data_IF_046227319683
#
_entry.id   IF_046227319683
#
_cell.length_a   1.000
_cell.length_b   1.000
_cell.length_c   1.000
_cell.angle_alpha   90.00
_cell.angle_beta   90.00
_cell.angle_gamma   90.00
#
_symmetry.space_group_name_H-M   'P 1'
#
loop_
_entity.id
_entity.type
_entity.pdbx_description
1 polymer ?
#
# COMPACT_ATOMS: atom_id res chain seq x y z
N UNK A 1 -6.74 -93.86 6.83
CA UNK A 1 -6.91 -93.47 8.07
C UNK A 1 -8.15 -91.54 7.52
N UNK A 2 -9.42 -91.76 8.56
CA UNK A 2 -9.86 -90.35 8.36
C UNK A 2 -9.51 -88.91 9.43
N UNK A 3 -9.60 -87.91 8.41
CA UNK A 3 -8.35 -86.74 9.14
C UNK A 3 -9.51 -86.50 10.28
N UNK A 4 -8.75 -85.88 11.52
CA UNK A 4 -9.51 -85.21 12.95
C UNK A 4 -9.94 -83.51 11.94
N UNK A 5 -9.63 -83.44 11.00
CA UNK A 5 -10.32 -81.72 10.84
C UNK A 5 -11.59 -82.01 10.22
N UNK A 6 -12.40 -83.20 9.49
CA UNK A 6 -13.85 -83.50 9.42
C UNK A 6 -14.60 -83.09 10.71
N UNK A 7 -13.86 -83.94 11.54
CA UNK A 7 -15.26 -83.91 13.10
C UNK A 7 -14.99 -82.82 13.28
N UNK A 8 -13.95 -81.60 13.63
CA UNK A 8 -13.57 -80.33 13.89
C UNK A 8 -15.14 -79.44 13.14
N UNK A 9 -14.76 -79.40 11.40
CA UNK A 9 -15.68 -78.95 11.18
C UNK A 9 -16.92 -79.39 10.89
N UNK A 10 -17.45 -80.47 11.01
CA UNK A 10 -19.31 -80.77 11.59
C UNK A 10 -19.01 -80.58 12.84
N UNK A 11 -18.69 -80.39 13.86
CA UNK A 11 -18.51 -79.69 15.38
C UNK A 11 -19.49 -78.15 15.31
N UNK A 12 -18.43 -77.60 14.54
CA UNK A 12 -18.73 -75.91 14.25
C UNK A 12 -19.98 -75.95 12.92
N UNK A 13 -20.19 -76.82 12.58
CA UNK A 13 -21.60 -76.24 11.54
C UNK A 13 -22.73 -76.58 12.87
N UNK A 14 -22.57 -78.10 13.49
CA UNK A 14 -23.47 -78.16 14.15
C UNK A 14 -24.04 -77.25 15.27
N UNK A 15 -22.99 -75.74 16.05
CA UNK A 15 -23.29 -75.37 16.96
C UNK A 15 -23.82 -74.11 15.90
N UNK A 16 -23.79 -73.42 14.52
CA UNK A 16 -24.04 -72.41 13.90
C UNK A 16 -25.71 -72.72 13.65
N UNK A 17 -26.04 -73.90 13.35
CA UNK A 17 -26.95 -74.52 12.81
C UNK A 17 -27.91 -74.50 14.39
N UNK A 18 -27.98 -74.77 14.92
CA UNK A 18 -28.24 -74.22 16.61
C UNK A 18 -28.76 -72.99 17.20
N UNK A 19 -27.60 -72.67 16.74
CA UNK A 19 -27.81 -70.71 16.83
C UNK A 19 -29.20 -70.06 15.50
N UNK A 20 -28.97 -70.64 14.87
CA UNK A 20 -29.93 -70.39 13.80
C UNK A 20 -31.09 -71.10 14.17
N UNK A 21 -31.31 -72.14 14.12
CA UNK A 21 -32.52 -72.26 14.78
C UNK A 21 -33.79 -72.06 15.83
N UNK A 22 -32.89 -71.59 16.80
CA UNK A 22 -33.86 -70.67 17.84
C UNK A 22 -34.08 -69.18 17.64
N UNK A 23 -33.71 -68.72 16.42
CA UNK A 23 -33.94 -67.14 15.96
C UNK A 23 -35.44 -67.76 15.16
N UNK A 24 -35.88 -68.88 14.80
CA UNK A 24 -37.32 -68.78 13.71
C UNK A 24 -38.49 -69.57 14.53
N UNK A 25 -38.82 -69.33 16.17
CA UNK A 25 -39.78 -69.35 16.95
C UNK A 25 -40.07 -68.11 17.60
N UNK A 26 -40.76 -67.29 16.11
CA UNK A 26 -41.56 -65.97 16.09
C UNK A 26 -42.93 -66.47 15.82
N UNK A 27 -43.51 -66.71 17.17
CA UNK A 27 -45.12 -67.33 17.05
C UNK A 27 -45.70 -65.65 16.11
N UNK A 28 -45.96 -66.15 14.92
CA UNK A 28 -46.49 -64.82 14.23
C UNK A 28 -47.96 -64.45 14.38
N UNK A 29 -48.07 -63.46 15.09
CA UNK A 29 -49.38 -62.33 14.84
C UNK A 29 -49.45 -61.69 13.81
N UNK A 30 -50.83 -62.00 12.69
CA UNK A 30 -50.93 -61.00 11.56
C UNK A 30 -51.09 -59.77 12.09
N UNK A 31 -51.12 -58.88 12.87
CA UNK A 31 -51.19 -57.62 13.27
C UNK A 31 -49.97 -57.28 13.45
N UNK A 32 -48.89 -57.59 14.34
CA UNK A 32 -47.57 -57.04 13.96
C UNK A 32 -47.34 -57.07 12.81
N UNK A 33 -47.04 -57.99 11.59
CA UNK A 33 -46.85 -57.61 10.40
C UNK A 33 -47.85 -56.48 9.45
N UNK A 34 -48.71 -56.16 9.51
CA UNK A 34 -49.65 -55.51 9.35
C UNK A 34 -49.08 -53.68 9.69
N UNK A 35 -49.15 -54.03 10.97
CA UNK A 35 -48.57 -52.50 11.67
C UNK A 35 -46.90 -52.62 11.12
N UNK A 36 -46.29 -53.88 11.17
CA UNK A 36 -45.00 -53.44 10.61
C UNK A 36 -44.85 -52.83 9.18
N UNK A 37 -45.87 -52.90 8.06
CA UNK A 37 -45.52 -52.92 6.84
C UNK A 37 -46.22 -51.42 7.01
N UNK A 38 -47.29 -51.30 7.41
CA UNK A 38 -47.64 -49.63 7.75
C UNK A 38 -46.51 -49.06 7.71
N UNK A 39 -46.43 -49.06 9.18
CA UNK A 39 -45.10 -48.50 10.03
C UNK A 39 -43.81 -48.15 8.78
N UNK A 40 -43.58 -49.00 8.56
CA UNK A 40 -42.32 -49.17 7.22
C UNK A 40 -42.67 -48.32 5.83
N UNK A 41 -44.15 -48.12 5.20
CA UNK A 41 -44.63 -47.47 4.57
C UNK A 41 -44.48 -45.86 4.85
N UNK A 42 -44.95 -45.41 5.87
CA UNK A 42 -45.15 -43.90 6.60
C UNK A 42 -43.38 -43.93 6.55
N UNK A 43 -42.31 -44.62 7.29
CA UNK A 43 -41.30 -43.65 7.32
C UNK A 43 -40.79 -43.45 5.82
N UNK A 44 -40.97 -44.89 4.92
CA UNK A 44 -40.57 -44.47 3.29
C UNK A 44 -40.60 -43.57 2.97
N UNK A 45 -41.78 -43.37 3.28
CA UNK A 45 -43.12 -41.75 2.75
C UNK A 45 -42.25 -40.47 2.91
N UNK A 46 -41.74 -40.65 4.55
CA UNK A 46 -41.24 -38.93 4.88
C UNK A 46 -39.60 -39.11 4.80
N UNK A 47 -38.76 -40.49 4.42
CA UNK A 47 -37.56 -40.18 4.26
C UNK A 47 -37.67 -39.70 2.73
N UNK A 48 -38.73 -39.76 2.08
CA UNK A 48 -38.79 -39.09 0.48
C UNK A 48 -38.88 -37.74 0.54
N UNK A 49 -39.83 -37.47 1.10
CA UNK A 49 -40.20 -36.08 1.40
C UNK A 49 -38.85 -35.52 1.98
N UNK A 50 -38.15 -36.14 3.20
CA UNK A 50 -37.01 -35.33 3.63
C UNK A 50 -36.03 -35.23 2.19
N UNK A 51 -35.71 -36.37 1.89
CA UNK A 51 -35.29 -36.46 0.69
C UNK A 51 -35.20 -34.79 -0.32
N UNK A 52 -36.27 -35.12 -0.92
CA UNK A 52 -36.91 -33.83 -1.97
C UNK A 52 -36.18 -32.72 -0.91
N UNK A 53 -36.80 -32.39 0.20
CA UNK A 53 -36.25 -31.15 1.15
C UNK A 53 -34.99 -30.87 0.95
N UNK A 54 -33.83 -31.78 1.81
CA UNK A 54 -32.60 -31.67 1.31
C UNK A 54 -32.19 -31.91 -0.12
N UNK A 55 -32.66 -32.37 -1.27
CA UNK A 55 -32.08 -31.69 -2.17
C UNK A 55 -32.41 -30.59 -3.19
N UNK A 56 -33.83 -29.70 -2.70
CA UNK A 56 -34.53 -28.62 -2.78
C UNK A 56 -33.10 -27.52 -2.18
N UNK A 57 -33.18 -28.16 -0.73
CA UNK A 57 -31.60 -26.78 0.07
C UNK A 57 -30.65 -27.17 -0.38
N UNK A 58 -29.97 -28.26 -1.02
CA UNK A 58 -28.73 -28.42 -1.56
C UNK A 58 -28.87 -27.64 -3.19
N UNK A 59 -30.15 -27.92 -4.18
CA UNK A 59 -30.04 -27.00 -4.96
C UNK A 59 -29.93 -25.53 -4.62
N UNK A 60 -30.82 -25.17 -4.00
CA UNK A 60 -30.68 -23.36 -3.53
C UNK A 60 -29.54 -23.09 -2.85
N UNK A 61 -28.43 -23.90 -2.12
CA UNK A 61 -27.38 -23.92 -1.63
C UNK A 61 -26.19 -23.96 -2.83
N UNK A 62 -26.33 -24.48 -3.68
CA UNK A 62 -25.24 -24.53 -4.83
C UNK A 62 -25.42 -22.87 -5.63
N UNK A 63 -27.50 -22.93 -5.52
CA UNK A 63 -27.14 -21.77 -6.63
C UNK A 63 -26.92 -20.31 -5.80
N UNK A 64 -27.41 -20.18 -4.66
CA UNK A 64 -26.32 -19.26 -3.68
C UNK A 64 -25.03 -19.08 -3.75
N UNK A 65 -24.44 -20.39 -3.86
CA UNK A 65 -22.58 -20.19 -3.81
C UNK A 65 -22.21 -19.72 -5.42
N UNK A 66 -22.79 -20.31 -6.69
CA UNK A 66 -22.40 -19.33 -7.98
C UNK A 66 -22.87 -18.09 -7.83
N UNK A 67 -23.99 -17.71 -7.10
CA UNK A 67 -24.35 -15.90 -7.34
C UNK A 67 -23.00 -15.45 -6.53
N UNK A 68 -22.84 -16.16 -5.22
CA UNK A 68 -21.58 -15.46 -4.42
C UNK A 68 -20.21 -15.19 -4.89
N UNK A 69 -20.41 -16.29 -6.15
CA UNK A 69 -18.56 -16.57 -6.88
C UNK A 69 -19.05 -15.28 -7.46
N UNK A 70 -19.91 -15.11 -8.05
CA UNK A 70 -20.33 -13.84 -9.49
C UNK A 70 -20.17 -12.82 -8.71
N UNK A 71 -21.05 -12.40 -7.68
CA UNK A 71 -20.78 -11.03 -6.79
C UNK A 71 -19.51 -11.01 -6.28
N UNK A 72 -17.96 -12.22 -6.48
CA UNK A 72 -16.72 -11.86 -5.82
C UNK A 72 -16.13 -11.47 -7.08
N UNK A 73 -16.88 -11.94 -7.88
CA UNK A 73 -15.73 -11.16 -9.53
C UNK A 73 -16.40 -10.23 -9.50
N UNK A 74 -17.26 -9.61 -9.50
CA UNK A 74 -17.97 -8.46 -9.21
C UNK A 74 -17.36 -7.00 -8.58
N UNK A 75 -16.69 -7.92 -7.54
CA UNK A 75 -15.97 -7.24 -6.09
C UNK A 75 -14.66 -7.14 -7.05
N UNK A 76 -14.52 -8.22 -7.31
CA UNK A 76 -12.53 -8.23 -7.66
C UNK A 76 -13.01 -7.10 -8.91
N UNK A 77 -13.71 -7.02 -9.80
CA UNK A 77 -13.36 -5.97 -11.29
C UNK A 77 -13.97 -4.70 -10.95
N UNK A 78 -14.75 -4.45 -9.58
CA UNK A 78 -15.19 -3.55 -9.43
C UNK A 78 -13.83 -2.21 -8.63
N UNK A 79 -13.14 -3.07 -7.55
CA UNK A 79 -11.54 -2.93 -7.33
C UNK A 79 -10.82 -2.39 -8.13
N UNK A 80 -10.76 -3.16 -9.14
CA UNK A 80 -9.40 -3.07 -10.60
C UNK A 80 -9.97 -1.96 -11.27
N UNK A 81 -11.05 -1.15 -11.48
CA UNK A 81 -11.62 -0.03 -11.43
C UNK A 81 -11.40 1.55 -10.98
N UNK A 82 -11.58 0.60 -9.72
CA UNK A 82 -11.23 1.78 -8.61
C UNK A 82 -9.86 2.16 -8.39
N UNK A 83 -9.26 1.12 -8.64
CA UNK A 83 -7.53 1.25 -8.72
C UNK A 83 -6.90 2.23 -9.76
N UNK A 84 -7.82 1.73 -10.76
CA UNK A 84 -7.44 2.33 -12.11
C UNK A 84 -7.27 3.93 -12.01
N UNK A 85 -9.16 4.34 -11.64
CA UNK A 85 -9.62 5.44 -10.91
C UNK A 85 -8.45 6.60 -10.33
N UNK A 86 -8.43 5.89 -8.87
CA UNK A 86 -7.71 6.45 -8.04
C UNK A 86 -6.08 6.50 -8.87
N UNK A 87 -5.59 5.95 -9.46
CA UNK A 87 -4.31 5.75 -10.19
C UNK A 87 -4.54 7.12 -11.26
N UNK A 88 -5.59 7.26 -11.76
CA UNK A 88 -5.23 8.80 -13.20
C UNK A 88 -5.27 9.92 -11.75
N UNK A 89 -6.34 9.83 -11.32
CA UNK A 89 -6.52 11.05 -10.47
C UNK A 89 -5.08 11.03 -9.56
N UNK A 90 -4.50 10.50 -8.99
CA UNK A 90 -3.07 10.55 -7.86
C UNK A 90 -2.23 11.26 -8.85
N UNK A 91 -1.78 10.35 -10.43
CA UNK A 91 -0.80 11.10 -11.47
C UNK A 91 -1.16 12.23 -11.48
N UNK A 92 -2.81 12.62 -12.06
CA UNK A 92 -3.58 14.50 -12.48
C UNK A 92 -2.99 15.11 -11.18
N UNK A 93 -2.49 15.02 -10.20
CA UNK A 93 -2.41 15.72 -8.49
C UNK A 93 -1.13 15.68 -8.95
N UNK A 94 -0.81 14.66 -9.07
CA UNK A 94 0.90 15.05 -9.03
C UNK A 94 1.37 15.92 -10.23
N UNK A 95 0.94 16.09 -11.09
CA UNK A 95 1.57 16.85 -12.54
C UNK A 95 1.09 18.02 -12.32
N UNK A 96 -0.31 18.54 -11.26
CA UNK A 96 -0.52 19.66 -11.13
C UNK A 96 0.74 20.56 -9.94
N UNK A 97 0.92 19.48 -9.02
CA UNK A 97 1.75 19.73 -7.79
C UNK A 97 2.92 20.18 -8.85
N UNK A 98 3.63 19.24 -9.91
CA UNK A 98 4.88 19.27 -10.60
C UNK A 98 4.77 20.86 -11.13
N UNK A 99 3.61 21.48 -12.08
CA UNK A 99 3.53 22.32 -12.77
C UNK A 99 3.96 23.60 -11.19
N UNK A 100 2.89 23.80 -10.13
CA UNK A 100 3.10 24.72 -9.35
C UNK A 100 4.93 24.97 -9.00
N UNK A 101 5.08 23.61 -8.72
CA UNK A 101 6.95 23.82 -8.32
C UNK A 101 8.06 23.94 -9.22
N UNK A 102 7.49 23.90 -10.23
CA UNK A 102 8.51 24.75 -11.66
C UNK A 102 8.05 25.78 -11.95
N UNK A 103 7.00 26.59 -11.41
CA UNK A 103 6.90 27.92 -11.31
C UNK A 103 7.34 28.53 -10.42
N UNK A 104 7.49 27.92 -9.52
CA UNK A 104 8.28 28.74 -7.73
C UNK A 104 9.72 28.68 -7.84
N UNK A 105 10.08 27.74 -8.47
CA UNK A 105 11.53 27.32 -8.97
C UNK A 105 11.85 28.78 -9.87
N UNK A 106 11.22 28.60 -10.81
CA UNK A 106 11.12 29.87 -12.12
C UNK A 106 11.32 31.40 -11.05
N UNK A 107 10.25 31.72 -10.54
CA UNK A 107 10.38 32.38 -9.70
C UNK A 107 11.63 32.98 -8.62
N UNK A 108 11.98 31.83 -7.72
CA UNK A 108 12.84 31.98 -6.81
C UNK A 108 14.43 31.91 -7.39
N UNK A 109 14.17 31.23 -9.11
CA UNK A 109 15.64 31.79 -10.02
C UNK A 109 16.04 33.36 -10.00
N UNK A 110 14.52 33.79 -10.15
CA UNK A 110 14.36 35.31 -10.91
C UNK A 110 15.06 36.38 -9.69
N UNK A 111 14.41 35.80 -8.32
CA UNK A 111 14.58 36.18 -6.98
C UNK A 111 16.65 36.57 -6.69
N UNK A 112 16.79 35.11 -6.84
CA UNK A 112 17.96 34.99 -6.93
C UNK A 112 18.71 35.98 -7.66
N UNK A 113 18.79 35.75 -9.25
CA UNK A 113 19.19 36.61 -9.97
C UNK A 113 19.43 38.21 -9.52
N UNK A 114 18.01 38.76 -8.88
CA UNK A 114 17.87 40.08 -8.24
C UNK A 114 18.92 40.04 -7.19
N UNK A 115 18.72 39.26 -6.42
CA UNK A 115 20.11 39.49 -4.65
C UNK A 115 21.42 39.70 -5.21
N UNK A 116 21.54 38.88 -6.48
CA UNK A 116 22.99 39.05 -6.96
C UNK A 116 23.09 40.21 -7.30
N UNK A 117 22.55 40.42 -8.41
CA UNK A 117 22.76 41.89 -8.46
C UNK A 117 22.64 43.16 -7.38
N UNK A 118 21.85 43.35 -6.78
CA UNK A 118 21.59 43.87 -5.48
C UNK A 118 22.59 43.89 -4.31
N UNK A 119 23.15 42.75 -3.77
CA UNK A 119 24.42 42.02 -3.28
C UNK A 119 25.14 41.05 -3.50
N UNK A 120 26.14 42.01 -4.33
CA UNK A 120 26.76 41.43 -5.03
C UNK A 120 27.99 40.45 -4.27
N UNK A 121 28.60 40.82 -3.07
CA UNK A 121 29.50 40.32 -1.73
C UNK A 121 28.45 39.62 -0.97
N UNK A 122 27.21 39.38 -1.45
CA UNK A 122 26.76 38.02 -0.45
C UNK A 122 26.63 36.74 -1.20
N UNK A 123 26.98 36.59 -2.20
CA UNK A 123 27.79 35.43 -3.27
C UNK A 123 28.54 34.61 -2.22
N UNK A 124 29.93 35.41 -1.79
CA UNK A 124 30.64 34.69 -1.30
C UNK A 124 30.45 35.02 0.54
N UNK A 125 30.07 35.86 0.97
CA UNK A 125 29.82 35.74 2.14
C UNK A 125 28.50 35.02 2.51
N UNK A 126 27.38 34.50 1.50
CA UNK A 126 26.53 32.73 1.65
C UNK A 126 27.64 31.82 1.28
N UNK A 127 28.60 31.78 1.11
CA UNK A 127 29.45 30.48 0.68
C UNK A 127 30.44 30.46 1.91
N UNK A 128 30.84 31.20 2.67
CA UNK A 128 31.67 31.22 3.94
C UNK A 128 30.94 30.93 4.99
N UNK A 129 29.40 31.69 4.91
CA UNK A 129 28.89 31.04 6.25
C UNK A 129 27.81 29.77 6.35
N UNK A 130 27.64 29.36 5.13
CA UNK A 130 27.20 28.17 5.18
C UNK A 130 26.96 27.01 3.58
N UNK A 131 26.68 25.78 4.13
CA UNK A 131 26.88 24.47 3.36
C UNK A 131 25.78 24.83 2.09
N UNK A 132 24.57 26.07 1.78
CA UNK A 132 24.12 25.58 1.22
C UNK A 132 23.79 25.81 -0.31
N UNK A 133 24.92 26.49 -0.93
CA UNK A 133 25.67 26.25 -1.92
C UNK A 133 25.87 24.49 -2.67
N UNK A 134 26.45 23.76 -1.56
CA UNK A 134 27.13 22.42 -2.06
C UNK A 134 25.26 21.71 -1.99
N UNK A 135 24.88 21.92 -1.38
CA UNK A 135 23.07 21.58 -0.58
C UNK A 135 22.62 21.80 -1.88
N UNK A 136 22.23 22.87 -1.82
CA UNK A 136 21.46 23.81 -2.87
C UNK A 136 21.70 22.57 -4.76
N UNK A 137 23.11 22.37 -5.24
CA UNK A 137 23.83 22.17 -6.56
C UNK A 137 23.35 20.36 -6.19
N UNK A 138 23.71 19.86 -5.02
CA UNK A 138 22.98 18.28 -5.31
C UNK A 138 22.00 17.98 -5.08
N UNK A 139 20.66 18.74 -4.77
CA UNK A 139 19.42 18.89 -4.62
C UNK A 139 18.84 18.90 -6.07
N UNK A 140 19.17 19.89 -6.64
CA UNK A 140 19.75 19.59 -8.53
C UNK A 140 19.92 18.63 -8.95
N UNK A 141 20.98 18.15 -9.02
CA UNK A 141 21.78 16.87 -9.80
C UNK A 141 20.21 15.76 -8.99
N UNK A 142 20.42 15.43 -8.14
CA UNK A 142 19.23 14.79 -7.85
C UNK A 142 18.02 14.86 -8.44
N UNK A 143 17.24 15.82 -8.47
CA UNK A 143 16.22 16.60 -9.28
C UNK A 143 16.80 16.16 -10.84
N UNK A 144 17.66 16.35 -11.53
CA UNK A 144 18.26 16.40 -12.69
C UNK A 144 18.07 14.35 -12.77
N UNK A 145 18.69 13.73 -12.29
CA UNK A 145 18.94 12.39 -12.47
C UNK A 145 17.22 11.55 -12.03
N UNK A 146 16.47 11.74 -11.40
CA UNK A 146 15.20 11.41 -11.18
C UNK A 146 14.34 11.59 -12.86
N UNK A 147 14.29 13.02 -12.91
CA UNK A 147 14.21 13.75 -14.64
C UNK A 147 14.48 12.68 -15.58
N UNK A 148 15.86 12.63 -15.99
CA UNK A 148 16.41 11.41 -16.82
C UNK A 148 15.98 10.07 -16.86
N UNK A 149 16.21 9.75 -15.62
CA UNK A 149 15.73 7.97 -14.92
C UNK A 149 14.03 8.07 -15.72
N UNK A 150 13.15 8.68 -15.22
CA UNK A 150 11.79 9.36 -15.57
C UNK A 150 11.66 9.02 -17.13
N UNK A 151 12.05 9.88 -17.84
CA UNK A 151 12.28 10.57 -19.06
C UNK A 151 12.65 8.71 -19.75
N UNK A 152 13.68 8.09 -19.54
CA UNK A 152 14.59 6.88 -19.76
C UNK A 152 13.29 5.92 -19.81
N UNK A 153 12.54 5.94 -18.72
CA UNK A 153 12.25 4.76 -18.38
C UNK A 153 10.41 4.84 -19.16
N UNK A 154 10.27 6.10 -19.78
CA UNK A 154 9.01 6.02 -20.36
C UNK A 154 9.22 6.15 -21.77
N UNK A 155 10.31 5.76 -22.19
CA UNK A 155 10.63 5.87 -23.36
C UNK A 155 9.90 5.09 -24.40
N UNK A 156 10.04 4.75 -25.90
CA UNK A 156 9.43 4.00 -26.46
C UNK A 156 9.35 2.91 -26.39
N UNK A 157 10.61 2.29 -25.82
CA UNK A 157 10.27 0.43 -25.53
C UNK A 157 9.76 0.15 -24.22
N UNK A 158 9.84 0.97 -23.32
CA UNK A 158 9.35 1.33 -21.85
C UNK A 158 8.61 1.78 -21.57
N UNK A 159 7.03 1.21 -21.81
CA UNK A 159 5.67 1.88 -21.30
C UNK A 159 5.31 1.99 -19.47
N UNK A 160 5.91 2.79 -19.03
CA UNK A 160 5.53 2.61 -17.33
C UNK A 160 3.99 2.29 -17.42
N UNK A 161 3.34 1.59 -16.62
CA UNK A 161 2.55 1.28 -15.85
C UNK A 161 2.15 2.46 -15.13
N UNK A 162 0.31 2.83 -15.40
CA UNK A 162 0.26 4.37 -14.69
C UNK A 162 0.07 3.71 -13.07
N UNK A 163 0.57 2.97 -12.76
CA UNK A 163 1.25 2.90 -10.81
C UNK A 163 2.35 3.58 -10.69
N UNK A 164 3.66 2.99 -11.66
CA UNK A 164 5.17 3.71 -11.80
C UNK A 164 5.13 5.08 -11.94
N UNK A 165 4.23 5.17 -13.34
CA UNK A 165 4.42 6.48 -14.10
C UNK A 165 3.87 7.53 -12.24
N UNK A 166 2.69 7.29 -11.98
CA UNK A 166 2.60 8.10 -10.53
C UNK A 166 3.38 7.89 -9.49
N UNK A 167 3.99 6.74 -9.36
CA UNK A 167 5.45 7.29 -7.75
C UNK A 167 6.07 7.68 -8.68
N UNK A 168 6.54 7.64 -9.74
CA UNK A 168 7.64 8.42 -10.33
C UNK A 168 7.50 10.27 -9.98
N UNK A 169 6.44 10.23 -10.68
CA UNK A 169 6.04 11.77 -10.47
C UNK A 169 5.78 12.47 -9.19
N UNK A 170 5.76 11.35 -8.32
CA UNK A 170 5.50 11.68 -6.69
C UNK A 170 6.86 11.99 -6.44
N UNK A 171 7.99 10.92 -6.55
CA UNK A 171 9.13 11.40 -6.46
C UNK A 171 9.80 12.45 -7.06
N UNK A 172 9.44 12.58 -8.20
CA UNK A 172 9.91 14.30 -8.70
C UNK A 172 9.60 15.38 -7.86
N UNK A 173 8.26 14.98 -7.30
CA UNK A 173 7.90 16.61 -6.59
C UNK A 173 8.21 16.60 -5.62
N UNK A 174 8.52 15.29 -4.91
CA UNK A 174 9.26 15.59 -3.29
C UNK A 174 10.55 16.05 -3.87
N UNK A 175 10.84 15.83 -4.69
CA UNK A 175 12.43 16.35 -4.53
C UNK A 175 12.82 17.73 -5.16
N UNK A 176 11.32 18.15 -6.37
CA UNK A 176 11.33 18.98 -6.79
C UNK A 176 11.07 20.24 -5.54
N UNK A 177 10.35 20.07 -4.69
CA UNK A 177 9.97 20.80 -3.38
C UNK A 177 10.95 20.70 -2.39
N UNK A 178 11.82 19.50 -1.89
CA UNK A 178 13.27 19.77 -1.35
C UNK A 178 14.31 21.41 -2.06
N UNK A 179 14.58 20.89 -3.43
CA UNK A 179 15.37 21.98 -3.98
C UNK A 179 14.89 23.62 -4.02
N UNK A 180 13.67 23.49 -4.55
CA UNK A 180 12.65 24.86 -4.21
C UNK A 180 13.19 25.20 -2.73
N UNK A 181 13.20 24.54 -1.64
CA UNK A 181 13.02 25.57 -0.46
C UNK A 181 14.76 25.40 -0.08
N UNK A 182 15.73 24.61 -0.45
CA UNK A 182 17.30 25.41 -0.55
C UNK A 182 17.45 26.58 -1.33
N UNK A 183 16.78 26.34 -2.39
CA UNK A 183 16.91 27.12 -3.63
C UNK A 183 16.30 28.52 -2.97
N UNK A 184 15.12 28.66 -2.03
CA UNK A 184 15.16 30.14 -1.22
C UNK A 184 15.73 30.73 -0.44
N UNK A 185 15.93 29.21 0.23
CA UNK A 185 17.25 29.54 1.53
C UNK A 185 18.16 30.22 0.96
N UNK A 186 18.95 29.84 -0.43
CA UNK A 186 19.85 30.14 -0.66
C UNK A 186 20.12 31.51 -1.38
N UNK A 187 18.73 32.16 -1.80
CA UNK A 187 18.75 33.44 -2.33
C UNK A 187 18.54 34.39 -1.19
N UNK A 188 17.56 33.92 -0.25
CA UNK A 188 17.73 34.54 1.14
C UNK A 188 19.03 34.71 2.02
N UNK A 189 19.97 33.62 1.60
CA UNK A 189 21.76 33.82 2.39
C UNK A 189 22.21 34.96 1.86
N UNK A 190 22.25 34.84 0.35
CA UNK A 190 22.68 35.82 -0.71
C UNK A 190 22.51 37.59 -0.56
N UNK A 191 21.25 37.49 0.08
CA UNK A 191 20.59 38.58 -0.07
C UNK A 191 21.04 39.34 1.18
N UNK A 192 21.29 38.50 2.62
CA UNK A 192 21.49 38.85 3.58
C UNK A 192 22.41 39.29 4.07
N UNK A 193 23.21 38.37 4.10
CA UNK A 193 24.70 38.09 4.03
C UNK A 193 25.83 39.26 3.14
N UNK A 194 26.53 39.69 4.49
CA UNK A 194 27.44 40.79 3.69
C UNK A 194 28.81 40.38 4.70
N UNK A 195 29.91 40.53 4.25
CA UNK A 195 31.41 40.39 4.74
C UNK A 195 31.53 41.00 5.95
N UNK A 196 30.73 41.71 6.75
CA UNK A 196 30.96 42.10 8.25
C UNK A 196 30.57 40.71 8.98
N UNK A 197 29.63 40.13 8.43
CA UNK A 197 28.81 38.82 8.94
C UNK A 197 29.90 37.66 9.06
N UNK A 198 30.75 37.85 7.53
CA UNK A 198 31.53 36.66 7.57
C UNK A 198 32.58 37.03 8.84
N UNK A 199 33.00 38.32 8.67
CA UNK A 199 34.06 38.56 9.45
C UNK A 199 33.64 38.89 11.25
N UNK A 200 32.30 38.84 11.19
CA UNK A 200 32.03 38.37 13.00
C UNK A 200 31.96 36.61 12.99
N UNK A 201 31.87 35.99 12.25
CA UNK A 201 31.53 34.66 12.71
C UNK A 201 33.08 34.29 12.60
N UNK A 202 34.06 35.03 12.39
CA UNK A 202 35.47 34.22 12.19
C UNK A 202 36.20 34.58 13.38
N UNK A 203 35.76 35.97 13.86
CA UNK A 203 36.12 36.19 15.02
C UNK A 203 35.12 35.71 16.58
N UNK A 204 34.59 35.14 16.43
CA UNK A 204 33.52 34.85 17.39
C UNK A 204 34.35 33.83 18.63
N UNK A 205 35.60 33.62 18.66
CA UNK A 205 35.76 32.87 18.95
C UNK A 205 37.06 33.39 19.76
N UNK A 206 37.68 34.53 18.99
CA UNK A 206 39.15 35.17 18.90
C UNK A 206 38.45 36.54 19.99
N UNK A 207 37.60 36.36 20.05
CA UNK A 207 37.41 38.26 20.76
C UNK A 207 36.29 37.93 21.76
N UNK A 208 36.41 38.56 22.91
CA UNK A 208 35.58 38.48 24.52
C UNK A 208 34.40 39.82 23.98
N UNK A 209 33.59 39.17 23.18
CA UNK A 209 32.26 40.06 22.81
C UNK A 209 31.09 39.73 23.85
N UNK A 210 30.46 40.81 24.41
CA UNK A 210 29.51 41.26 25.21
C UNK A 210 28.56 41.03 24.76
N UNK A 211 27.34 40.47 25.56
CA UNK A 211 26.01 39.84 25.18
C UNK A 211 25.16 41.19 24.08
N UNK A 212 25.34 42.19 24.93
CA UNK A 212 25.12 43.51 24.43
C UNK A 212 25.19 43.99 22.81
N UNK A 213 26.65 43.06 22.39
CA UNK A 213 27.22 43.57 21.10
C UNK A 213 26.69 42.52 20.49
N UNK A 214 26.38 40.98 20.41
CA UNK A 214 25.92 39.74 20.08
C UNK A 214 24.03 40.50 20.02
N UNK A 215 23.72 40.83 20.77
CA UNK A 215 22.16 41.35 20.53
C UNK A 215 21.91 42.66 19.48
N UNK A 216 22.63 43.39 19.46
CA UNK A 216 23.04 44.51 18.98
C UNK A 216 23.22 44.00 17.13
N UNK A 217 24.46 43.01 17.03
CA UNK A 217 24.56 42.29 16.04
C UNK A 217 23.42 41.43 15.09
N UNK A 218 22.58 41.04 15.99
CA UNK A 218 21.42 39.91 15.26
C UNK A 218 20.56 40.89 15.08
N UNK A 219 20.09 41.79 15.27
CA UNK A 219 19.36 42.89 15.54
C UNK A 219 19.71 43.31 14.21
N UNK A 220 20.69 43.46 13.74
CA UNK A 220 21.02 44.46 12.25
C UNK A 220 20.73 43.41 11.30
N UNK A 221 21.23 42.16 11.62
CA UNK A 221 20.45 41.39 10.56
C UNK A 221 19.24 40.81 10.33
N UNK A 222 18.72 41.01 11.68
CA UNK A 222 17.38 40.91 11.80
C UNK A 222 16.24 42.00 10.63
N UNK A 223 17.04 43.40 10.97
CA UNK A 223 16.48 44.67 10.06
C UNK A 223 16.78 44.82 8.92
N UNK A 224 17.94 43.83 8.66
CA UNK A 224 18.29 43.72 6.59
C UNK A 224 17.66 43.12 7.01
N UNK A 225 17.10 41.60 6.91
CA UNK A 225 16.27 40.37 6.00
C UNK A 225 14.94 41.23 6.36
N UNK A 226 14.26 42.01 7.22
CA UNK A 226 13.25 42.54 6.92
C UNK A 226 12.40 43.71 5.80
N UNK A 227 13.98 44.61 5.90
CA UNK A 227 13.82 45.58 4.69
C UNK A 227 13.33 45.21 3.53
N UNK A 228 13.69 43.75 2.91
CA UNK A 228 13.92 43.41 1.86
C UNK A 228 12.04 42.47 1.15
N UNK A 229 11.48 43.22 1.05
CA UNK A 229 10.51 43.32 0.12
C UNK A 229 10.44 43.13 -1.18
#
# INVERSE_FOLDING_TARGET
>A
MRSPITKIAMLLFGIILSVTAKAQIVTTNPLEYVALAEGNELILGKVKDQMDGQKKTALLQNTIAAEFEQMRQWEKKYNSYLKTASGFASSLKACTHLYNDGVRIFISLCKLKKAISDNPQGIVAAMSMNNLYIETTTELVTVFSLLRDAVAKGGKENMLTGAERSQTLWALNDQLSAFQKKLNLLYLSIRTYTMTDVWNNVTAGMLDRNNGEVARMAMSRWRRAATAR
#
